data_IF_033250689839
#
_entry.id   IF_033250689839
#
_cell.length_a   1.000
_cell.length_b   1.000
_cell.length_c   1.000
_cell.angle_alpha   90.00
_cell.angle_beta   90.00
_cell.angle_gamma   90.00
#
_symmetry.space_group_name_H-M   'P 1'
#
loop_
_entity.id
_entity.type
_entity.pdbx_description
1 polymer ?
#
# COMPACT_ATOMS: atom_id res chain seq x y z
N UNK A 1 3.91 23.02 -18.01
CA UNK A 1 4.61 23.67 -17.31
C UNK A 1 6.58 23.29 -17.14
N UNK A 2 6.23 21.78 -16.94
CA UNK A 2 7.30 20.58 -16.58
C UNK A 2 7.01 19.44 -17.85
N UNK A 3 8.21 19.61 -19.26
CA UNK A 3 7.61 18.74 -20.16
C UNK A 3 8.21 17.34 -19.96
N UNK A 4 9.51 17.45 -18.94
CA UNK A 4 9.97 15.89 -18.38
C UNK A 4 8.93 15.18 -16.92
N UNK A 5 7.78 15.97 -16.76
CA UNK A 5 7.01 15.09 -16.07
C UNK A 5 5.89 14.31 -17.05
N UNK A 6 5.87 13.19 -16.67
CA UNK A 6 4.87 12.55 -17.37
C UNK A 6 3.44 11.94 -17.10
N UNK A 7 2.64 13.05 -16.67
CA UNK A 7 1.53 12.87 -15.81
C UNK A 7 0.51 11.87 -16.20
N UNK A 8 0.81 11.44 -17.41
CA UNK A 8 -0.25 9.82 -17.67
C UNK A 8 0.52 8.63 -16.76
N UNK A 9 1.68 8.88 -16.29
CA UNK A 9 2.62 7.89 -15.75
C UNK A 9 3.38 8.16 -14.43
N UNK A 10 2.32 7.86 -13.94
CA UNK A 10 2.27 8.07 -11.87
C UNK A 10 2.23 7.17 -11.34
N UNK A 11 3.21 7.25 -10.57
CA UNK A 11 3.85 5.94 -9.61
C UNK A 11 3.49 6.60 -8.23
N UNK A 12 3.32 5.95 -6.89
CA UNK A 12 3.31 6.48 -5.49
C UNK A 12 3.88 4.87 -4.21
N UNK A 13 5.16 5.22 -4.12
CA UNK A 13 5.52 4.59 -3.05
C UNK A 13 5.13 4.68 -1.75
N UNK A 14 5.51 3.76 -0.84
CA UNK A 14 6.16 4.38 0.48
C UNK A 14 5.77 3.02 1.67
N UNK A 15 6.42 2.97 2.94
CA UNK A 15 6.58 2.43 4.22
C UNK A 15 5.88 3.07 5.42
N UNK A 16 5.11 1.88 6.13
CA UNK A 16 4.48 2.75 7.43
C UNK A 16 3.48 3.37 6.87
N UNK A 17 2.98 4.42 7.68
CA UNK A 17 1.98 5.57 7.16
C UNK A 17 2.22 6.11 5.95
N UNK A 18 3.19 5.90 5.21
CA UNK A 18 3.65 5.77 3.34
C UNK A 18 2.98 5.35 2.68
N UNK A 19 3.00 3.03 3.41
CA UNK A 19 2.59 2.25 2.93
C UNK A 19 1.01 2.23 2.70
N UNK A 20 0.40 3.17 3.73
CA UNK A 20 -0.84 3.35 3.83
C UNK A 20 -1.41 4.40 3.39
N UNK A 21 -0.67 5.51 2.83
CA UNK A 21 -0.85 6.40 1.90
C UNK A 21 -1.07 6.19 0.29
N UNK A 22 0.17 5.39 -0.11
CA UNK A 22 0.19 4.85 -1.37
C UNK A 22 -0.90 3.73 -1.45
N UNK A 23 -1.09 2.84 -1.49
CA UNK A 23 -2.38 2.48 -0.87
C UNK A 23 -3.55 3.36 -1.61
N UNK A 24 -4.02 4.08 -0.18
CA UNK A 24 -5.18 4.95 0.11
C UNK A 24 -4.90 5.99 -1.42
N UNK A 25 -4.19 6.14 -1.62
CA UNK A 25 -4.07 7.16 -3.49
C UNK A 25 -4.14 6.18 -4.77
N UNK A 26 -4.27 5.52 -4.65
CA UNK A 26 -4.59 3.93 -5.88
C UNK A 26 -6.65 3.97 -4.87
N UNK A 27 -6.93 4.16 -4.34
CA UNK A 27 -7.95 3.89 -3.90
C UNK A 27 -9.25 5.46 -4.21
N UNK A 28 -8.69 6.06 -3.93
CA UNK A 28 -9.62 7.67 -3.70
C UNK A 28 -9.30 8.43 -4.50
N UNK A 29 -7.84 8.21 -5.54
CA UNK A 29 -7.05 8.89 -6.48
C UNK A 29 -6.65 8.30 -7.93
N UNK A 30 -7.31 7.16 -8.26
CA UNK A 30 -6.80 5.89 -9.12
C UNK A 30 -7.15 6.64 -10.62
N UNK A 31 -7.31 7.75 -11.04
CA UNK A 31 -7.56 8.39 -12.12
C UNK A 31 -6.19 9.44 -12.24
N UNK A 32 -5.59 9.48 -11.35
CA UNK A 32 -3.84 9.94 -11.42
C UNK A 32 -2.79 9.19 -11.13
N UNK A 33 -3.25 8.26 -10.14
CA UNK A 33 -2.33 7.48 -10.07
C UNK A 33 -2.32 5.77 -10.26
N UNK A 34 -1.22 5.92 -11.60
CA UNK A 34 -1.88 4.15 -12.06
C UNK A 34 -1.05 2.95 -11.34
N UNK A 35 -0.06 3.31 -10.27
CA UNK A 35 0.51 2.09 -10.04
C UNK A 35 1.06 2.66 -8.47
N UNK A 36 1.07 1.46 -7.59
CA UNK A 36 1.48 1.87 -6.06
C UNK A 36 2.30 0.45 -5.80
N UNK A 37 3.53 1.22 -4.73
CA UNK A 37 4.17 0.00 -3.70
C UNK A 37 3.80 0.51 -2.22
N UNK A 38 2.93 -0.41 -1.12
CA UNK A 38 2.78 -0.47 -0.15
C UNK A 38 3.57 -1.19 0.50
N UNK A 39 4.11 -1.10 1.39
CA UNK A 39 5.16 -1.56 2.50
C UNK A 39 5.07 -1.62 4.43
N UNK A 40 4.07 -2.65 4.45
CA UNK A 40 4.22 -2.65 6.08
C UNK A 40 3.30 -1.12 6.83
N UNK A 41 2.01 -1.17 5.88
CA UNK A 41 1.45 -0.63 6.01
C UNK A 41 0.31 -0.65 7.26
N UNK A 42 -0.30 0.76 7.86
CA UNK A 42 -1.20 0.63 8.78
C UNK A 42 -2.36 0.52 7.89
N UNK A 43 -3.06 -0.32 7.48
CA UNK A 43 -4.38 -0.28 6.68
C UNK A 43 -5.35 -0.10 7.06
N UNK A 44 -5.85 -0.43 8.11
CA UNK A 44 -6.79 0.05 9.63
C UNK A 44 -6.43 0.90 11.11
N UNK A 45 -6.54 1.67 10.71
CA UNK A 45 -6.10 2.22 12.29
C UNK A 45 -6.66 1.69 13.39
N UNK A 46 -8.22 0.71 13.41
CA UNK A 46 -8.38 0.44 14.58
C UNK A 46 -7.85 -0.43 15.10
N UNK A 47 -6.39 -1.68 14.09
CA UNK A 47 -5.61 -2.50 14.47
C UNK A 47 -4.47 -1.85 15.21
N UNK A 48 -4.10 -0.64 14.41
CA UNK A 48 -2.91 -0.36 14.57
C UNK A 48 -2.74 0.29 16.41
N UNK A 49 -1.17 0.80 16.62
CA UNK A 49 -1.33 0.88 17.87
C UNK A 49 -2.08 2.15 18.90
N UNK A 50 -2.35 2.10 19.68
CA UNK A 50 -3.77 3.07 20.23
C UNK A 50 -3.19 4.46 20.30
N UNK A 51 -1.78 5.02 20.82
CA UNK A 51 -1.33 5.84 21.34
C UNK A 51 -1.54 6.82 19.53
N UNK A 52 -0.71 6.22 18.63
CA UNK A 52 -0.63 6.68 17.46
C UNK A 52 -1.96 7.18 17.02
N UNK A 53 -2.88 6.11 17.03
CA UNK A 53 -4.29 6.32 16.04
C UNK A 53 -5.56 7.34 17.30
N UNK A 54 -4.91 7.80 18.46
CA UNK A 54 -6.00 8.65 19.12
C UNK A 54 -5.03 10.16 19.40
N UNK A 55 -4.07 9.73 19.16
CA UNK A 55 -3.47 10.99 18.66
C UNK A 55 -3.60 11.96 17.75
N UNK A 56 -3.70 11.09 16.58
CA UNK A 56 -4.05 12.16 14.99
C UNK A 56 -5.67 12.12 15.07
N UNK A 57 -6.52 10.92 15.33
CA UNK A 57 -7.29 10.68 14.80
C UNK A 57 -8.85 11.04 16.14
N UNK A 58 -8.50 10.73 17.25
CA UNK A 58 -9.11 11.43 18.08
C UNK A 58 -9.89 10.06 18.96
N UNK A 59 -10.03 10.01 20.26
CA UNK A 59 -11.54 9.05 20.73
C UNK A 59 -12.13 10.06 21.18
N UNK A 60 -13.81 9.26 21.13
CA UNK A 60 -14.01 7.92 20.56
C UNK A 60 -13.97 7.47 18.88
N UNK A 61 -13.62 6.25 19.03
CA UNK A 61 -13.56 5.74 17.71
C UNK A 61 -14.75 6.04 17.23
N UNK A 62 -14.64 7.36 16.14
CA UNK A 62 -16.03 7.43 14.98
C UNK A 62 -15.64 6.99 13.94
N UNK A 63 -16.81 7.67 12.88
CA UNK A 63 -16.92 7.15 11.48
C UNK A 63 -15.03 7.70 10.26
N UNK A 64 -14.61 8.69 10.82
CA UNK A 64 -13.33 8.60 10.35
C UNK A 64 -12.24 7.56 10.40
N UNK A 65 -11.98 6.86 10.81
CA UNK A 65 -11.27 5.96 11.31
C UNK A 65 -11.62 4.39 10.07
N UNK A 66 -13.22 4.11 9.66
CA UNK A 66 -13.65 3.68 8.73
C UNK A 66 -13.31 3.79 7.44
N UNK A 67 -13.52 5.75 7.50
CA UNK A 67 -12.98 6.86 6.13
C UNK A 67 -12.15 6.58 5.65
N UNK A 68 -11.19 6.22 6.65
CA UNK A 68 -9.22 6.22 6.44
C UNK A 68 -8.96 4.98 6.16
N UNK A 69 -9.95 3.74 5.94
CA UNK A 69 -9.34 2.17 6.49
C UNK A 69 -9.22 1.69 4.93
N UNK A 70 -7.92 1.52 4.48
CA UNK A 70 -8.20 0.50 3.03
C UNK A 70 -8.59 -0.62 2.71
N UNK A 71 -9.02 -1.30 4.28
CA UNK A 71 -9.43 -2.54 4.67
C UNK A 71 -11.18 -2.33 3.55
N UNK A 72 -11.48 -0.99 4.07
CA UNK A 72 -13.43 -0.83 3.81
C UNK A 72 -13.29 -1.03 2.43
N UNK A 73 -12.19 -0.14 1.96
CA UNK A 73 -12.41 0.30 0.73
C UNK A 73 -11.54 -0.52 -0.62
N UNK A 74 -10.94 -1.29 0.09
CA UNK A 74 -10.16 -2.30 -0.98
C UNK A 74 -11.15 -2.56 -2.08
N UNK A 75 -12.25 -2.52 -2.28
CA UNK A 75 -12.82 -2.82 -3.62
C UNK A 75 -13.01 -1.67 -4.33
N UNK A 76 -12.66 0.04 -3.89
CA UNK A 76 -12.07 0.63 -5.14
C UNK A 76 -10.94 0.35 -5.91
N UNK A 77 -10.05 -0.32 -5.94
CA UNK A 77 -8.95 -0.92 -5.86
C UNK A 77 -8.78 -0.35 -7.71
N UNK A 78 -8.53 0.24 -8.00
CA UNK A 78 -7.64 0.94 -9.15
C UNK A 78 -6.19 0.69 -9.17
N UNK A 79 -5.49 0.35 -10.93
CA UNK A 79 -4.50 0.59 -10.89
C UNK A 79 -3.62 -1.04 -10.74
N UNK A 80 -2.35 -0.70 -10.65
CA UNK A 80 -1.60 -1.87 -10.34
C UNK A 80 -1.25 -1.79 -8.92
N UNK A 81 -0.64 -2.82 -7.89
CA UNK A 81 -0.83 -2.85 -6.65
C UNK A 81 0.52 -3.97 -6.04
N UNK A 82 1.07 -3.05 -5.51
CA UNK A 82 2.27 -4.47 -4.30
C UNK A 82 2.40 -4.09 -3.38
N UNK A 83 2.00 -5.27 -2.38
CA UNK A 83 2.20 -5.17 -0.99
C UNK A 83 2.84 -5.91 -0.20
N UNK A 84 3.93 -4.77 0.11
CA UNK A 84 4.69 -5.74 0.62
C UNK A 84 5.41 -6.00 2.42
N UNK A 85 5.31 -7.10 2.82
CA UNK A 85 5.31 -6.82 4.79
C UNK A 85 6.36 -7.83 5.15
N UNK A 86 7.02 -7.61 6.12
CA UNK A 86 7.53 -8.77 7.25
C UNK A 86 7.23 -9.60 7.67
N UNK A 87 7.40 -10.69 7.68
CA UNK A 87 6.54 -11.63 8.29
C UNK A 87 6.51 -11.18 10.04
N UNK A 88 7.42 -10.73 10.27
CA UNK A 88 7.72 -10.89 11.98
C UNK A 88 7.82 -9.34 12.36
N UNK A 89 7.18 -8.39 11.44
CA UNK A 89 6.92 -6.94 11.87
C UNK A 89 6.51 -6.50 13.38
N UNK A 90 6.80 -5.82 14.58
CA UNK A 90 6.38 -5.54 15.75
C UNK A 90 6.25 -4.27 15.76
N UNK A 91 6.15 -3.65 14.58
CA UNK A 91 6.10 -2.00 14.42
C UNK A 91 4.33 -2.12 14.07
N UNK A 92 4.16 -2.73 12.63
CA UNK A 92 3.13 -2.59 12.15
C UNK A 92 2.28 -3.47 12.39
N UNK A 93 1.74 -4.55 12.61
CA UNK A 93 1.70 -5.87 12.52
C UNK A 93 1.16 -6.32 11.52
N UNK A 94 1.36 -7.80 10.80
CA UNK A 94 1.19 -8.01 9.15
C UNK A 94 0.14 -8.32 9.17
N UNK A 95 -1.15 -8.56 10.07
CA UNK A 95 -2.22 -8.38 10.08
C UNK A 95 -2.56 -7.39 9.30
N UNK A 96 -2.26 -5.94 9.61
CA UNK A 96 -2.70 -5.29 8.91
C UNK A 96 -2.47 -5.25 7.41
N UNK A 97 -1.84 -5.65 6.81
CA UNK A 97 -1.47 -5.95 5.30
C UNK A 97 -2.29 -7.83 5.16
N UNK A 98 -2.45 -8.45 5.68
CA UNK A 98 -3.17 -9.70 5.66
C UNK A 98 -4.71 -9.38 5.62
N UNK A 99 -5.38 -8.33 5.92
CA UNK A 99 -6.64 -7.76 6.27
C UNK A 99 -7.21 -7.30 5.23
N UNK A 100 -6.06 -6.16 4.27
CA UNK A 100 -6.11 -5.96 3.09
C UNK A 100 -6.17 -6.70 1.73
N UNK A 101 -4.93 -7.57 1.79
CA UNK A 101 -5.36 -8.99 0.92
C UNK A 101 -6.57 -9.79 1.19
N UNK A 102 -7.28 -10.32 2.15
CA UNK A 102 -8.28 -10.76 1.81
C UNK A 102 -9.48 -9.86 1.68
N UNK A 103 -9.29 -8.50 1.87
CA UNK A 103 -10.60 -7.69 1.55
C UNK A 103 -10.33 -7.72 -0.11
N UNK A 104 -9.22 -6.76 -0.41
CA UNK A 104 -8.85 -7.15 -1.96
C UNK A 104 -9.27 -8.54 -2.77
N UNK A 105 -9.09 -10.08 -2.25
CA UNK A 105 -9.36 -11.40 -2.63
C UNK A 105 -11.29 -11.74 -2.81
N UNK A 106 -11.91 -11.05 -1.88
CA UNK A 106 -13.14 -10.96 -1.76
C UNK A 106 -13.94 -9.67 -2.40
N UNK A 107 -13.13 -8.75 -2.95
CA UNK A 107 -13.23 -8.06 -4.07
C UNK A 107 -12.82 -8.42 -5.63
N UNK A 108 -12.43 -9.34 -5.72
CA UNK A 108 -12.21 -9.82 -7.23
C UNK A 108 -11.05 -9.09 -7.93
N UNK A 109 -10.31 -8.50 -7.16
CA UNK A 109 -8.88 -7.54 -7.53
C UNK A 109 -7.97 -8.28 -7.46
N UNK A 110 -6.91 -8.07 -8.70
CA UNK A 110 -5.66 -8.22 -8.45
C UNK A 110 -4.56 -7.18 -7.95
N UNK A 111 -3.78 -7.89 -7.44
CA UNK A 111 -2.86 -7.31 -6.36
C UNK A 111 -1.69 -8.35 -7.16
N UNK A 112 -0.49 -7.78 -6.35
CA UNK A 112 1.05 -8.56 -5.86
C UNK A 112 0.87 -8.40 -3.85
N UNK A 113 1.76 -9.35 -3.98
CA UNK A 113 1.93 -9.81 -2.38
C UNK A 113 3.52 -9.88 -2.27
N UNK A 114 4.45 -9.74 -1.74
CA UNK A 114 5.63 -10.53 -1.12
C UNK A 114 5.57 -10.04 0.45
N UNK A 115 5.56 -11.49 0.88
CA UNK A 115 6.01 -11.14 2.56
C UNK A 115 7.05 -11.99 2.30
N UNK A 116 8.09 -11.04 3.38
CA UNK A 116 9.49 -11.55 3.35
C UNK A 116 9.90 -12.41 4.81
N UNK A 117 10.26 -13.10 5.17
CA UNK A 117 10.08 -14.66 6.13
C UNK A 117 10.91 -14.12 6.83
N UNK A 118 11.16 -14.29 8.59
CA UNK A 118 11.60 -13.56 9.77
C UNK A 118 12.57 -12.11 9.15
N UNK A 119 11.70 -11.19 8.75
CA UNK A 119 12.00 -9.93 8.60
C UNK A 119 10.67 -9.02 9.55
N UNK A 120 11.71 -7.87 9.88
CA UNK A 120 10.74 -6.79 10.50
C UNK A 120 10.46 -5.55 9.40
N UNK A 121 9.83 -4.89 10.40
CA UNK A 121 9.32 -3.27 9.78
C UNK A 121 9.94 -2.86 8.41
N UNK A 122 9.65 -2.48 7.28
CA UNK A 122 9.72 -2.11 6.61
C UNK A 122 11.35 -2.84 5.20
N UNK A 123 10.36 -3.60 4.79
CA UNK A 123 11.48 -4.53 4.09
C UNK A 123 11.59 -4.53 2.47
N UNK A 124 11.21 -3.28 1.85
CA UNK A 124 11.07 -2.62 0.76
C UNK A 124 12.88 -1.97 1.21
N UNK A 125 13.10 -1.17 2.31
CA UNK A 125 14.66 -0.82 2.42
C UNK A 125 15.39 -2.09 2.01
N UNK A 126 15.31 -3.75 2.52
CA UNK A 126 16.46 -4.49 2.05
C UNK A 126 17.05 -4.80 0.48
N UNK A 127 17.98 -5.41 0.70
CA UNK A 127 18.23 -5.29 -1.14
C UNK A 127 16.87 -5.93 -2.26
N UNK A 128 16.89 -6.97 -1.73
CA UNK A 128 16.32 -7.20 -2.53
C UNK A 128 14.09 -6.67 -2.77
N UNK A 129 14.06 -6.08 -1.45
CA UNK A 129 12.91 -4.93 -1.53
C UNK A 129 13.12 -3.77 -2.21
N UNK A 130 14.51 -3.76 -2.72
CA UNK A 130 14.05 -2.26 -3.68
C UNK A 130 14.22 -2.77 -4.69
N UNK A 131 15.10 -3.90 -4.74
CA UNK A 131 14.74 -4.64 -6.57
C UNK A 131 13.35 -4.81 -6.51
N UNK A 132 12.65 -5.43 -5.74
CA UNK A 132 11.33 -5.85 -6.11
C UNK A 132 10.53 -4.84 -6.43
N UNK A 133 10.49 -3.37 -5.94
CA UNK A 133 10.02 -1.97 -5.98
C UNK A 133 10.88 -1.54 -7.13
N UNK A 134 11.58 -1.80 -7.83
CA UNK A 134 11.82 -1.18 -9.12
C UNK A 134 11.44 -1.78 -10.05
N UNK A 135 11.68 -3.61 -10.01
CA UNK A 135 11.17 -4.55 -10.96
C UNK A 135 9.88 -4.16 -11.28
N UNK A 136 9.05 -3.88 -10.76
CA UNK A 136 7.55 -3.42 -9.91
C UNK A 136 7.16 -2.27 -11.54
N UNK A 137 7.97 -1.24 -10.87
CA UNK A 137 7.66 0.37 -11.74
C UNK A 137 8.13 -0.18 -13.66
N UNK A 138 8.88 -0.82 -13.84
CA UNK A 138 9.74 -0.75 -14.46
C UNK A 138 8.81 -1.57 -15.40
N UNK A 139 8.13 -3.32 -14.72
CA UNK A 139 7.03 -3.88 -15.56
C UNK A 139 6.18 -2.83 -15.70
N UNK A 140 5.47 -1.82 -14.86
CA UNK A 140 4.45 -1.07 -14.85
C UNK A 140 4.24 0.05 -16.21
N UNK A 141 5.45 0.64 -16.37
CA UNK A 141 5.83 1.97 -16.68
C UNK A 141 6.82 1.87 -17.98
N UNK A 142 7.32 0.87 -18.34
CA UNK A 142 8.76 0.55 -18.73
C UNK A 142 8.28 0.19 -19.95
N UNK A 143 8.80 1.03 -21.16
CA UNK A 143 8.98 0.91 -22.47
C UNK A 143 8.50 -0.63 -23.49
N UNK A 144 8.82 -1.66 -22.52
CA UNK A 144 8.10 -3.39 -23.34
C UNK A 144 7.54 -3.45 -21.80
N UNK A 145 6.28 -2.77 -21.42
CA UNK A 145 5.28 -3.01 -20.31
C UNK A 145 4.42 -4.25 -21.24
N UNK A 146 4.83 -5.62 -21.01
CA UNK A 146 4.35 -6.38 -21.46
C UNK A 146 2.96 -7.00 -20.61
N UNK A 147 2.03 -6.40 -20.93
CA UNK A 147 0.74 -6.80 -21.02
C UNK A 147 0.60 -8.30 -20.77
N UNK A 148 -0.04 -8.42 -19.95
CA UNK A 148 -1.12 -9.46 -19.79
C UNK A 148 -2.75 -8.27 -19.78
#
# INVERSE_FOLDING_TARGET
KYPFMDLSRVGIYGTSAGGQNALRALLDHGDFYQAGVADSGCHDNRMDKIWWNEQWLGWPVDESYVRSSNVADAHKLTGKLLLMVGETDRNVDPASTMQVVNALIKADKHFELLTMPGMGHGVMRTPYGARRLEEFFVRVFGANSLEP
#
